data_IF_796567663527
#
_entry.id   IF_796567663527
#
_cell.length_a   1.000
_cell.length_b   1.000
_cell.length_c   1.000
_cell.angle_alpha   90.00
_cell.angle_beta   90.00
_cell.angle_gamma   90.00
#
_symmetry.space_group_name_H-M   'P 1'
#
loop_
_entity.id
_entity.type
_entity.pdbx_description
1 polymer ?
#
# COMPACT_ATOMS: atom_id res chain seq x y z
N UNK A 1 -3.84 -19.26 19.63
CA UNK A 1 -3.19 -19.33 18.45
C UNK A 1 -1.76 -18.82 18.52
N UNK A 2 -0.91 -19.26 18.11
CA UNK A 2 0.40 -18.76 18.13
C UNK A 2 0.61 -18.35 16.52
N UNK A 3 0.84 -16.77 16.81
CA UNK A 3 0.61 -15.55 15.43
C UNK A 3 2.17 -15.69 15.44
N UNK A 4 3.09 -15.72 14.01
CA UNK A 4 3.86 -15.54 13.33
C UNK A 4 3.83 -14.63 12.96
N UNK A 5 5.15 -13.96 12.61
CA UNK A 5 5.03 -12.60 11.77
C UNK A 5 6.73 -12.82 11.08
N UNK A 6 6.39 -13.32 9.36
CA UNK A 6 7.23 -13.81 8.67
C UNK A 6 6.83 -13.27 7.04
N UNK A 7 7.57 -12.80 6.29
CA UNK A 7 7.36 -12.61 4.91
C UNK A 7 8.29 -13.18 3.88
N UNK A 8 8.21 -13.80 2.95
CA UNK A 8 9.66 -14.48 2.16
C UNK A 8 9.16 -13.99 0.74
N UNK A 9 8.00 -14.24 0.17
CA UNK A 9 7.45 -13.98 -1.18
C UNK A 9 6.07 -13.44 -1.23
N UNK A 10 6.02 -12.32 -2.03
CA UNK A 10 4.70 -12.15 -2.26
C UNK A 10 3.63 -12.88 -2.86
N UNK A 11 4.80 -13.99 -3.32
CA UNK A 11 3.09 -14.91 -3.81
C UNK A 11 3.15 -15.98 -2.89
N UNK A 12 4.03 -15.92 -1.88
CA UNK A 12 3.78 -17.57 -0.78
C UNK A 12 2.04 -17.76 -0.01
N UNK A 13 2.03 -18.30 0.90
CA UNK A 13 0.78 -18.26 1.32
C UNK A 13 0.49 -17.75 2.58
N UNK A 14 -0.82 -17.10 1.84
CA UNK A 14 -1.19 -15.75 3.15
C UNK A 14 -1.70 -16.71 4.41
N UNK A 15 -0.99 -16.12 5.21
CA UNK A 15 -1.95 -17.03 6.62
C UNK A 15 -2.27 -15.55 7.91
N UNK A 16 -1.73 -14.75 7.75
CA UNK A 16 -2.51 -13.36 8.86
C UNK A 16 -1.94 -12.28 7.81
N UNK A 17 -3.29 -11.35 7.93
CA UNK A 17 -3.55 -10.14 6.85
C UNK A 17 -3.61 -8.86 7.66
N UNK A 18 -3.42 -7.76 7.55
CA UNK A 18 -4.25 -6.27 8.22
C UNK A 18 -4.93 -6.62 7.13
N UNK A 19 -6.02 -5.76 7.43
CA UNK A 19 -6.93 -5.13 6.14
C UNK A 19 -7.16 -3.68 6.75
N UNK A 20 -6.79 -2.31 5.82
CA UNK A 20 -7.16 -0.87 6.40
C UNK A 20 -8.85 -0.93 6.43
N UNK A 21 -8.91 0.08 7.24
CA UNK A 21 -10.34 0.34 7.67
C UNK A 21 -10.82 1.80 6.81
N UNK A 22 -11.88 2.34 6.14
CA UNK A 22 -11.82 3.21 5.88
C UNK A 22 -12.24 4.66 6.38
N UNK A 23 -11.22 4.89 6.75
CA UNK A 23 -11.46 6.19 7.58
C UNK A 23 -9.96 7.62 6.90
N UNK A 24 -10.70 8.07 6.74
CA UNK A 24 -9.80 9.93 5.95
C UNK A 24 -10.38 10.85 7.33
N UNK A 25 -9.35 11.80 7.37
CA UNK A 25 -9.45 12.71 7.40
C UNK A 25 -8.81 13.32 6.34
N UNK A 26 -9.86 14.65 5.34
CA UNK A 26 -9.30 15.12 4.57
C UNK A 26 -8.12 16.67 4.58
N UNK A 27 -7.04 16.48 4.27
CA UNK A 27 -6.06 17.53 4.29
C UNK A 27 -6.39 18.94 3.44
N UNK A 28 -6.16 19.81 4.37
CA UNK A 28 -6.37 21.74 4.27
C UNK A 28 -6.06 21.90 3.20
N UNK A 29 -5.97 21.88 1.93
CA UNK A 29 -5.25 22.13 0.61
C UNK A 29 -4.01 23.73 1.12
N UNK A 30 -4.39 24.71 1.94
CA UNK A 30 -3.35 25.14 2.41
C UNK A 30 -2.18 24.75 2.64
N UNK A 31 -2.19 23.87 3.19
CA UNK A 31 -1.52 23.06 4.13
C UNK A 31 0.13 22.96 3.77
N UNK A 32 1.39 23.32 3.90
CA UNK A 32 2.62 23.39 3.27
C UNK A 32 2.85 22.15 2.64
N UNK A 33 2.70 21.15 2.91
CA UNK A 33 3.02 19.41 2.61
C UNK A 33 1.62 19.27 1.47
N UNK A 34 1.08 19.68 1.47
CA UNK A 34 -0.25 19.45 0.06
C UNK A 34 -0.77 20.51 -0.90
N UNK A 35 0.48 21.57 -0.92
CA UNK A 35 -0.20 22.94 -1.68
C UNK A 35 0.56 22.79 -2.70
N UNK A 36 1.41 21.58 -2.89
CA UNK A 36 1.63 20.83 -4.54
C UNK A 36 0.71 20.07 -5.33
N UNK A 37 -0.12 19.28 -4.57
CA UNK A 37 -0.76 18.45 -4.78
C UNK A 37 -2.12 18.65 -5.39
N UNK A 38 -2.29 20.24 -4.80
CA UNK A 38 -3.94 20.76 -5.50
C UNK A 38 -3.29 21.99 -6.25
N UNK A 39 -2.60 21.88 -7.02
CA UNK A 39 -1.59 23.28 -7.78
C UNK A 39 -2.34 22.99 -9.43
N UNK A 40 -3.06 22.23 -9.55
CA UNK A 40 -3.53 21.67 -10.66
C UNK A 40 -4.94 21.46 -11.19
N UNK A 41 -5.87 22.06 -9.48
CA UNK A 41 -7.27 21.37 -9.53
C UNK A 41 -7.44 23.03 -10.44
N UNK A 42 -8.65 22.71 -10.54
CA UNK A 42 -9.46 24.08 -10.93
C UNK A 42 -10.18 24.54 -9.82
N UNK A 43 -10.98 25.70 -10.17
CA UNK A 43 -11.32 26.44 -8.64
C UNK A 43 -12.40 25.63 -8.20
N UNK A 44 -13.23 25.30 -9.21
CA UNK A 44 -14.72 24.39 -8.59
C UNK A 44 -13.92 23.32 -7.63
N UNK A 45 -13.04 22.61 -7.95
CA UNK A 45 -12.38 21.61 -7.25
C UNK A 45 -11.84 21.59 -5.97
N UNK A 46 -11.11 22.86 -6.35
CA UNK A 46 -10.70 23.56 -5.23
C UNK A 46 -11.88 24.00 -3.75
N UNK A 47 -12.30 24.52 -4.46
CA UNK A 47 -13.43 24.70 -3.72
C UNK A 47 -14.01 23.68 -2.74
N UNK A 48 -14.21 22.33 -3.81
CA UNK A 48 -14.55 20.76 -3.13
C UNK A 48 -14.06 20.82 -1.60
N UNK A 49 -12.82 20.84 -2.23
CA UNK A 49 -11.67 20.18 -1.22
C UNK A 49 -11.34 20.99 -0.04
N UNK A 50 -11.38 22.46 -0.39
CA UNK A 50 -11.65 23.09 0.56
C UNK A 50 -12.80 23.23 1.88
N UNK A 51 -13.49 22.75 1.05
CA UNK A 51 -15.14 22.55 2.21
C UNK A 51 -14.78 21.41 2.70
N UNK A 52 -14.32 19.96 2.47
CA UNK A 52 -13.79 18.91 3.23
C UNK A 52 -12.51 18.86 4.25
N UNK A 53 -12.04 20.39 4.01
CA UNK A 53 -10.75 20.06 5.12
C UNK A 53 -11.14 19.96 5.92
N UNK A 54 -10.18 19.01 7.14
CA UNK A 54 -9.52 19.01 8.29
C UNK A 54 -11.70 18.09 9.07
N UNK A 55 -11.76 17.65 8.38
CA UNK A 55 -13.43 16.80 8.61
C UNK A 55 -12.92 15.56 7.90
N UNK A 56 -13.82 14.49 8.94
CA UNK A 56 -13.27 12.78 8.31
C UNK A 56 -14.52 12.94 7.65
N UNK A 57 -14.22 11.32 6.78
CA UNK A 57 -14.72 10.65 6.00
C UNK A 57 -16.73 10.90 6.61
N UNK A 58 -16.44 10.17 8.17
CA UNK A 58 -17.89 10.32 9.07
C UNK A 58 -18.38 11.65 8.77
N UNK A 59 -17.94 12.91 9.66
CA UNK A 59 -18.47 13.92 9.51
C UNK A 59 -18.76 14.66 8.42
N UNK A 60 -17.97 14.38 6.98
CA UNK A 60 -18.64 14.51 5.89
C UNK A 60 -20.24 13.64 5.27
N UNK A 61 -19.82 12.72 5.58
CA UNK A 61 -20.95 11.17 4.88
C UNK A 61 -21.94 11.24 6.08
N UNK A 62 -22.33 12.00 7.37
CA UNK A 62 -22.86 11.20 8.30
C UNK A 62 -23.95 11.55 7.94
N UNK A 63 -24.54 12.68 7.18
CA UNK A 63 -26.49 12.71 6.43
C UNK A 63 -26.56 12.00 5.78
N UNK A 64 -25.80 11.12 4.36
CA UNK A 64 -25.74 10.52 3.50
C UNK A 64 -26.77 9.30 3.37
N UNK A 65 -27.59 8.72 3.06
CA UNK A 65 -27.73 7.36 2.75
C UNK A 65 -26.49 6.64 1.71
N UNK A 66 -25.69 5.63 2.55
CA UNK A 66 -25.14 4.77 1.78
C UNK A 66 -23.81 6.01 1.40
N UNK A 67 -23.29 6.35 2.73
CA UNK A 67 -21.50 7.43 2.76
C UNK A 67 -21.16 6.66 2.06
N UNK A 68 -19.71 7.15 1.35
CA UNK A 68 -18.57 6.32 0.99
C UNK A 68 -17.50 5.68 2.04
N UNK A 69 -17.61 5.63 3.05
CA UNK A 69 -17.30 5.19 4.59
C UNK A 69 -18.30 3.65 4.23
N UNK A 70 -19.20 3.61 4.62
CA UNK A 70 -19.83 2.11 4.09
C UNK A 70 -20.06 1.46 3.05
N UNK A 71 -19.77 1.68 1.63
CA UNK A 71 -19.49 1.74 0.77
C UNK A 71 -18.03 1.08 0.42
N UNK A 72 -17.18 1.58 1.22
CA UNK A 72 -15.91 1.33 1.09
C UNK A 72 -15.83 0.00 2.37
N UNK A 73 -16.58 -0.16 3.51
CA UNK A 73 -16.42 -1.34 4.58
C UNK A 73 -17.02 -2.14 3.57
N UNK A 74 -18.59 -2.22 3.12
CA UNK A 74 -18.59 -3.29 2.18
C UNK A 74 -17.85 -4.14 1.45
N UNK A 75 -17.16 -3.49 0.39
CA UNK A 75 -16.10 -3.68 -0.32
C UNK A 75 -14.77 -4.17 0.53
N UNK A 76 -14.53 -4.07 1.34
CA UNK A 76 -13.74 -4.58 2.41
C UNK A 76 -14.77 -5.92 3.08
N UNK A 77 -15.68 -5.77 3.24
CA UNK A 77 -16.40 -7.53 3.64
C UNK A 77 -16.49 -8.56 2.24
N UNK A 78 -16.26 -7.53 1.61
CA UNK A 78 -16.26 -9.03 -0.17
C UNK A 78 -14.72 -9.23 0.10
N UNK A 79 -13.91 -8.74 0.16
CA UNK A 79 -12.57 -9.31 0.09
C UNK A 79 -12.54 -10.15 1.50
N UNK A 80 -12.73 -10.07 3.13
CA UNK A 80 -12.65 -10.42 4.07
C UNK A 80 -13.33 -11.82 4.07
N UNK A 81 -14.25 -11.89 3.20
CA UNK A 81 -15.12 -13.20 3.09
C UNK A 81 -14.14 -14.38 1.80
N UNK A 82 -13.55 -13.86 1.12
CA UNK A 82 -12.63 -14.28 0.29
C UNK A 82 -11.69 -15.14 1.38
N UNK A 83 -10.96 -14.27 2.07
CA UNK A 83 -9.88 -14.43 3.45
C UNK A 83 -10.11 -14.99 4.05
N UNK A 84 -11.45 -15.80 4.71
CA UNK A 84 -12.05 -16.33 5.54
C UNK A 84 -12.17 -18.15 4.63
N UNK A 85 -12.36 -17.93 3.57
CA UNK A 85 -12.75 -19.31 2.70
C UNK A 85 -10.77 -20.06 2.26
N UNK A 86 -10.48 -19.28 2.77
CA UNK A 86 -8.88 -20.20 2.99
C UNK A 86 -8.25 -20.10 4.11
N UNK A 87 -9.09 -19.96 5.48
CA UNK A 87 -8.26 -19.66 7.08
C UNK A 87 -7.54 -18.57 7.30
N UNK A 88 -7.43 -17.58 6.37
CA UNK A 88 -6.49 -16.60 6.78
C UNK A 88 -6.75 -15.60 8.12
N UNK A 89 -6.09 -15.41 9.08
CA UNK A 89 -6.32 -14.26 9.96
C UNK A 89 -6.26 -13.01 9.59
N UNK A 90 -7.27 -12.64 9.68
CA UNK A 90 -7.55 -11.24 9.85
C UNK A 90 -7.26 -10.37 10.88
N UNK A 91 -6.50 -9.09 10.69
CA UNK A 91 -6.33 -7.95 11.61
C UNK A 91 -6.62 -6.64 11.33
N UNK A 92 -7.49 -5.64 12.01
CA UNK A 92 -8.32 -4.60 11.54
C UNK A 92 -7.37 -3.69 12.45
N UNK A 93 -7.35 -2.32 12.15
CA UNK A 93 -6.06 -1.50 12.99
C UNK A 93 -7.07 -0.69 14.07
N UNK A 94 -6.54 -0.17 14.62
CA UNK A 94 -7.51 0.66 15.77
C UNK A 94 -7.78 2.09 15.01
N UNK A 95 -8.76 2.31 15.21
CA UNK A 95 -9.79 3.93 14.80
C UNK A 95 -8.77 4.75 15.57
N UNK A 96 -8.23 5.64 14.59
CA UNK A 96 -7.35 6.70 15.10
C UNK A 96 -8.17 8.23 14.92
N UNK A 97 -9.17 8.66 15.87
CA UNK A 97 -9.75 10.04 16.26
C UNK A 97 -8.95 10.92 15.72
N UNK A 98 -9.93 12.08 14.98
CA UNK A 98 -8.85 13.44 14.90
C UNK A 98 -8.56 14.13 16.13
N UNK A 99 -9.40 14.02 17.05
CA UNK A 99 -8.71 14.65 18.52
C UNK A 99 -7.82 14.15 19.08
N UNK A 100 -7.63 12.79 18.74
CA UNK A 100 -6.49 11.73 19.71
C UNK A 100 -5.45 12.52 18.27
N UNK A 101 -5.35 12.54 17.62
CA UNK A 101 -3.93 13.23 16.26
C UNK A 101 -3.85 14.82 16.55
N UNK A 102 -4.88 15.39 17.24
CA UNK A 102 -4.89 16.78 17.37
C UNK A 102 -4.10 16.73 19.02
N UNK A 103 -4.17 16.16 20.09
CA UNK A 103 -3.68 16.17 21.08
C UNK A 103 -2.36 15.92 21.46
N UNK A 104 -2.17 13.92 20.57
CA UNK A 104 -0.75 14.03 20.44
C UNK A 104 0.19 14.80 19.27
N UNK A 105 -0.21 14.86 18.64
CA UNK A 105 1.38 15.85 17.33
C UNK A 105 0.44 17.77 16.92
N UNK A 106 -0.67 17.97 17.40
CA UNK A 106 -1.03 19.42 17.08
C UNK A 106 -1.96 19.61 15.92
N UNK A 107 -2.59 20.28 16.14
CA UNK A 107 -3.98 21.04 15.07
C UNK A 107 -2.93 20.92 13.44
N UNK A 108 -1.92 21.19 13.08
CA UNK A 108 -0.71 21.35 11.80
C UNK A 108 -1.19 19.92 11.26
N UNK A 109 -0.66 19.14 11.89
CA UNK A 109 -0.52 17.37 11.69
C UNK A 109 -1.91 17.01 11.21
N UNK A 110 -3.45 17.33 11.54
CA UNK A 110 -4.67 17.24 11.31
C UNK A 110 -4.98 17.68 9.81
N UNK A 111 -4.21 19.18 10.45
CA UNK A 111 -4.76 20.01 8.82
C UNK A 111 -4.01 19.46 7.13
N UNK A 112 -2.88 18.33 7.94
CA UNK A 112 -2.16 17.68 6.57
C UNK A 112 -3.77 16.45 5.84
N UNK A 113 -4.61 15.38 6.82
CA UNK A 113 -5.24 15.15 6.83
C UNK A 113 -4.51 13.82 6.60
N UNK A 114 -5.12 12.66 7.22
CA UNK A 114 -4.19 11.20 6.93
C UNK A 114 -5.45 10.29 6.57
N UNK A 115 -4.74 8.92 6.34
CA UNK A 115 -5.43 7.95 5.70
C UNK A 115 -5.67 6.52 6.31
N UNK A 116 -6.73 6.00 6.38
CA UNK A 116 -6.57 4.35 7.82
C UNK A 116 -6.63 3.31 6.47
N UNK A 117 -7.40 3.43 5.27
CA UNK A 117 -7.80 2.36 4.29
C UNK A 117 -6.57 1.67 3.68
N UNK A 118 -5.71 2.22 3.55
CA UNK A 118 -4.46 1.54 2.89
C UNK A 118 -3.48 1.24 3.85
N UNK A 119 -3.46 -0.13 4.09
CA UNK A 119 -2.64 -0.44 5.32
C UNK A 119 -1.16 -0.99 4.97
N UNK A 120 -0.81 -0.55 3.43
CA UNK A 120 0.40 -1.01 2.85
C UNK A 120 1.17 -0.20 3.11
N UNK A 121 1.25 1.13 3.02
CA UNK A 121 2.44 1.87 3.27
C UNK A 121 3.18 2.15 4.51
N UNK A 122 2.57 2.22 5.87
CA UNK A 122 3.06 2.63 6.93
C UNK A 122 4.22 1.91 7.54
N UNK A 123 4.19 0.73 6.88
CA UNK A 123 5.25 -0.52 7.13
C UNK A 123 5.16 -1.86 6.19
N UNK A 124 6.32 -2.68 6.16
CA UNK A 124 6.43 -3.41 5.48
C UNK A 124 7.03 -4.77 6.67
N UNK A 125 6.58 -6.23 6.44
CA UNK A 125 7.56 -7.19 7.08
C UNK A 125 8.11 -7.78 5.73
N UNK A 126 9.72 -7.68 6.27
CA UNK A 126 10.68 -8.43 5.33
C UNK A 126 11.25 -9.48 6.55
N UNK A 127 11.11 -10.74 5.85
CA UNK A 127 11.26 -12.46 6.58
C UNK A 127 10.70 -11.85 8.44
N UNK A 128 11.37 -12.05 8.83
CA UNK A 128 11.11 -11.60 10.61
C UNK A 128 11.22 -9.95 11.28
N UNK A 129 11.26 -8.96 10.15
CA UNK A 129 11.55 -7.92 10.62
C UNK A 129 10.11 -7.35 10.33
N UNK A 130 9.61 -6.14 10.80
CA UNK A 130 8.23 -4.94 11.01
C UNK A 130 9.10 -3.96 11.04
N UNK A 131 9.47 -3.47 9.77
CA UNK A 131 10.08 -2.01 9.67
C UNK A 131 8.69 -1.40 9.14
N UNK A 132 8.74 -0.04 10.33
CA UNK A 132 8.13 0.99 10.02
C UNK A 132 8.59 2.15 9.70
N UNK A 133 8.21 2.52 8.20
CA UNK A 133 8.34 3.39 7.36
C UNK A 133 8.10 4.09 7.64
N UNK A 134 9.06 5.31 6.63
CA UNK A 134 8.68 6.94 6.88
C UNK A 134 7.96 7.47 5.55
N UNK A 135 6.90 7.68 5.75
CA UNK A 135 5.99 7.97 4.65
C UNK A 135 6.27 9.31 4.22
N UNK A 136 6.43 10.01 2.64
CA UNK A 136 6.11 11.26 1.90
C UNK A 136 4.92 12.11 2.80
N UNK A 137 4.05 11.79 2.91
CA UNK A 137 3.07 12.72 3.58
C UNK A 137 3.07 12.44 4.78
N UNK A 138 3.44 14.04 5.91
CA UNK A 138 4.00 13.99 7.31
C UNK A 138 2.69 13.41 7.96
N UNK A 139 1.75 13.60 8.23
CA UNK A 139 0.31 13.49 8.91
C UNK A 139 0.39 11.86 8.66
N UNK A 140 0.44 10.80 7.32
CA UNK A 140 0.59 9.71 7.11
C UNK A 140 1.47 8.57 8.26
N UNK A 141 2.61 9.16 9.23
CA UNK A 141 3.51 8.54 9.72
C UNK A 141 2.68 8.52 11.16
N UNK A 142 1.53 8.93 11.41
CA UNK A 142 0.80 8.86 12.69
C UNK A 142 0.40 7.29 12.37
N UNK A 143 -0.23 7.05 11.33
CA UNK A 143 -1.06 5.90 11.04
C UNK A 143 -0.29 4.95 11.28
N UNK A 144 0.85 4.84 11.74
CA UNK A 144 1.63 3.82 12.18
C UNK A 144 1.16 3.06 13.73
N UNK A 145 0.68 4.24 14.09
CA UNK A 145 -0.03 4.14 15.90
C UNK A 145 -1.05 2.77 15.67
N UNK A 146 -1.99 3.10 14.56
CA UNK A 146 -3.38 2.11 14.78
C UNK A 146 -2.65 0.46 14.61
N UNK A 147 -1.39 0.28 14.39
CA UNK A 147 -0.89 -1.17 14.00
C UNK A 147 -0.38 -1.57 15.73
N UNK A 148 0.09 -0.54 15.98
CA UNK A 148 1.31 -0.79 16.82
C UNK A 148 0.72 -2.03 18.55
N UNK A 149 -0.30 -2.36 18.80
CA UNK A 149 -1.51 -3.32 19.19
C UNK A 149 -1.61 -4.40 18.72
N UNK A 150 -1.57 -4.67 17.55
CA UNK A 150 -1.13 -5.66 16.59
C UNK A 150 0.32 -5.81 16.84
N UNK A 151 1.12 -5.56 16.27
CA UNK A 151 2.39 -5.74 16.35
C UNK A 151 2.96 -6.24 17.91
N UNK A 152 2.50 -5.96 18.64
CA UNK A 152 2.96 -6.03 20.47
C UNK A 152 2.41 -7.53 20.23
N UNK A 153 0.84 -7.55 20.04
CA UNK A 153 0.19 -8.88 20.09
C UNK A 153 0.96 -10.05 19.58
N UNK A 154 1.40 -9.78 18.11
CA UNK A 154 2.04 -11.02 17.60
C UNK A 154 3.27 -11.34 17.91
N UNK A 155 4.13 -10.13 18.52
CA UNK A 155 5.42 -10.47 18.75
C UNK A 155 5.59 -10.86 20.32
N UNK A 156 4.68 -11.10 21.25
CA UNK A 156 4.27 -11.85 22.82
C UNK A 156 4.28 -13.24 22.17
N UNK A 157 3.60 -13.34 21.02
CA UNK A 157 3.66 -14.85 20.72
C UNK A 157 4.32 -15.82 19.57
N UNK A 158 5.65 -14.79 19.06
CA UNK A 158 6.69 -15.42 17.88
C UNK A 158 7.54 -14.87 18.54
N UNK A 159 9.06 -15.57 18.07
CA UNK A 159 10.06 -15.81 18.29
C UNK A 159 11.46 -14.75 17.47
N UNK A 160 12.04 -14.65 17.66
CA UNK A 160 12.97 -13.81 16.53
C UNK A 160 12.57 -12.64 15.85
N UNK A 161 11.41 -12.32 16.15
CA UNK A 161 10.95 -11.20 15.70
C UNK A 161 11.58 -9.81 15.86
N UNK A 162 12.02 -9.02 14.93
CA UNK A 162 12.49 -7.63 15.26
C UNK A 162 11.43 -6.50 14.84
N UNK A 163 11.30 -5.25 15.81
CA UNK A 163 10.72 -4.06 15.10
C UNK A 163 11.27 -2.66 15.16
N UNK A 164 11.67 -2.09 14.48
CA UNK A 164 12.23 -1.41 13.98
C UNK A 164 11.63 -0.11 13.22
N UNK A 165 12.02 1.39 13.37
CA UNK A 165 11.36 2.58 12.37
C UNK A 165 12.65 2.77 11.80
N UNK A 166 12.11 3.41 10.66
CA UNK A 166 13.04 4.73 9.90
C UNK A 166 13.16 5.81 10.51
N UNK A 167 14.98 6.67 10.38
CA UNK A 167 14.26 7.85 11.07
C UNK A 167 13.60 8.47 11.37
N UNK A 168 13.04 9.38 12.14
CA UNK A 168 12.11 9.96 12.29
C UNK A 168 12.20 11.50 12.05
N UNK A 169 11.76 11.98 10.56
CA UNK A 169 11.81 12.89 10.27
C UNK A 169 11.02 14.09 10.96
N UNK A 170 12.27 15.21 11.59
CA UNK A 170 11.59 15.68 12.59
C UNK A 170 10.13 16.97 12.32
N UNK A 171 10.66 17.60 10.87
CA UNK A 171 9.79 18.45 10.15
C UNK A 171 8.71 18.12 9.70
N UNK A 172 7.56 19.05 9.93
CA UNK A 172 6.36 18.83 8.92
C UNK A 172 6.72 18.99 7.39
N UNK A 173 7.98 19.62 7.02
CA UNK A 173 8.30 20.10 5.70
C UNK A 173 9.31 19.56 5.32
N UNK A 174 9.19 18.06 4.60
CA UNK A 174 10.06 17.58 4.14
C UNK A 174 10.85 17.43 2.84
N UNK A 175 12.17 17.81 2.99
CA UNK A 175 12.72 17.48 2.00
C UNK A 175 13.24 16.26 1.56
N UNK A 176 12.41 16.05 0.20
CA UNK A 176 12.04 14.68 -0.87
C UNK A 176 13.56 14.12 -1.30
N UNK A 177 14.50 15.36 -0.85
CA UNK A 177 15.68 14.81 -1.92
C UNK A 177 16.98 14.53 -0.86
N UNK A 178 17.08 14.90 0.52
CA UNK A 178 17.64 14.52 1.65
C UNK A 178 17.04 13.25 2.56
N UNK A 179 15.55 13.49 2.64
CA UNK A 179 15.13 12.66 3.82
C UNK A 179 14.70 11.69 3.33
N UNK A 180 15.05 10.72 4.02
CA UNK A 180 14.96 9.05 3.91
C UNK A 180 13.12 8.88 3.39
N UNK A 181 12.86 8.45 2.64
CA UNK A 181 11.63 8.51 2.10
C UNK A 181 11.05 6.96 1.96
N UNK A 182 10.16 5.64 2.33
CA UNK A 182 9.86 4.98 1.66
C UNK A 182 8.19 4.51 2.10
N UNK A 183 7.57 3.72 1.21
CA UNK A 183 6.17 3.75 1.52
C UNK A 183 5.76 2.08 0.94
N UNK A 184 5.13 1.15 1.31
CA UNK A 184 5.16 -0.23 1.21
C UNK A 184 4.50 -0.57 -0.06
N UNK A 185 4.27 0.42 -0.59
CA UNK A 185 3.31 0.11 -2.30
C UNK A 185 4.87 0.12 -3.39
N UNK A 186 5.61 0.54 -2.44
CA UNK A 186 7.30 0.88 -3.41
C UNK A 186 7.73 -0.87 -3.26
N UNK A 187 7.46 -1.17 -2.26
CA UNK A 187 8.46 -2.81 -1.91
C UNK A 187 7.95 -3.85 -1.96
N UNK A 188 8.68 -5.10 -2.41
CA UNK A 188 8.59 -6.31 -3.00
C UNK A 188 9.39 -7.03 -2.25
N UNK A 189 8.91 -8.26 -1.87
CA UNK A 189 9.68 -9.43 -1.00
C UNK A 189 9.56 -10.64 -1.57
N UNK A 190 10.91 -10.92 -2.24
CA UNK A 190 11.02 -11.45 -3.48
C UNK A 190 12.18 -13.24 -3.28
N UNK A 191 11.91 -13.36 -1.99
CA UNK A 191 13.04 -14.39 -0.90
C UNK A 191 14.20 -13.50 -0.47
N UNK A 192 15.25 -13.50 -1.35
CA UNK A 192 16.61 -12.94 -0.67
C UNK A 192 16.65 -11.85 -1.47
N UNK A 193 15.99 -11.44 -2.46
CA UNK A 193 15.62 -10.28 -3.08
C UNK A 193 14.68 -9.41 -3.13
N UNK A 194 15.06 -8.19 -2.99
CA UNK A 194 13.91 -7.03 -2.21
C UNK A 194 14.15 -6.04 -3.37
N UNK A 195 12.76 -5.94 -3.90
CA UNK A 195 12.90 -4.79 -5.04
C UNK A 195 11.81 -3.48 -4.35
N UNK A 196 12.67 -2.06 -4.63
CA UNK A 196 12.04 -0.82 -3.98
C UNK A 196 11.62 -0.13 -5.29
N UNK A 197 10.47 0.09 -5.63
CA UNK A 197 10.03 1.28 -6.20
C UNK A 197 11.01 2.89 -5.87
N UNK A 198 11.32 3.50 -7.30
CA UNK A 198 11.50 4.98 -6.60
C UNK A 198 10.98 5.98 -8.00
N UNK A 199 10.27 6.97 -7.46
CA UNK A 199 9.59 7.70 -8.61
C UNK A 199 10.61 8.78 -9.01
N UNK A 200 10.97 9.18 -10.26
CA UNK A 200 11.39 10.15 -10.63
C UNK A 200 10.94 11.49 -10.45
N UNK A 201 11.13 13.01 -10.57
CA UNK A 201 10.09 14.00 -10.04
C UNK A 201 10.20 14.78 -8.98
N UNK A 202 9.17 15.37 -9.52
CA UNK A 202 8.60 16.15 -7.58
C UNK A 202 7.53 15.34 -6.68
N UNK A 203 7.05 14.42 -7.46
CA UNK A 203 5.71 13.84 -6.50
C UNK A 203 6.77 12.03 -6.33
N UNK A 204 7.73 12.20 -5.37
CA UNK A 204 7.98 11.60 -4.94
C UNK A 204 7.57 10.71 -3.95
N UNK A 205 7.18 9.21 -3.72
CA UNK A 205 6.78 8.81 -2.86
C UNK A 205 7.72 8.16 -2.07
N UNK A 206 8.37 7.54 -2.64
CA UNK A 206 9.95 6.77 -2.27
C UNK A 206 10.78 7.29 -2.81
N UNK A 207 12.06 7.69 -2.07
CA UNK A 207 13.54 8.33 -2.71
C UNK A 207 14.51 7.00 -2.71
N UNK A 208 15.56 7.74 -3.27
CA UNK A 208 17.34 7.24 -3.40
C UNK A 208 17.46 6.99 -1.80
N UNK A 209 17.27 7.76 -1.44
CA UNK A 209 17.59 7.99 0.83
C UNK A 209 17.06 6.90 1.08
N UNK A 210 15.91 6.46 0.71
CA UNK A 210 15.18 5.39 1.59
C UNK A 210 15.35 4.27 1.01
N UNK A 211 15.70 4.28 -0.20
CA UNK A 211 16.12 2.62 -0.81
C UNK A 211 17.28 2.73 -0.02
N UNK A 212 18.70 3.54 -0.16
CA UNK A 212 19.97 3.46 0.65
C UNK A 212 19.66 2.85 2.05
N UNK A 213 19.00 3.69 2.65
CA UNK A 213 18.74 2.96 3.90
C UNK A 213 18.30 1.75 4.00
N UNK A 214 17.49 0.99 3.46
CA UNK A 214 17.13 -0.04 3.29
C UNK A 214 17.85 -0.97 3.43
N UNK A 215 18.75 -0.90 2.29
CA UNK A 215 19.90 -1.49 1.64
C UNK A 215 20.77 -1.71 3.31
N UNK A 216 21.23 -0.75 3.27
CA UNK A 216 22.08 -0.67 4.85
C UNK A 216 21.52 -1.40 5.67
N UNK A 217 20.55 -1.46 6.24
CA UNK A 217 19.48 -1.87 7.47
C UNK A 217 19.49 -3.26 7.05
N UNK A 218 19.15 -3.93 5.62
CA UNK A 218 18.76 -5.07 5.48
C UNK A 218 20.31 -5.98 5.26
N UNK A 219 21.25 -5.41 4.99
CA UNK A 219 22.85 -5.96 4.96
C UNK A 219 23.13 -6.71 3.84
N UNK A 220 24.05 -7.66 4.16
CA UNK A 220 24.34 -8.51 2.63
C UNK A 220 23.50 -9.96 2.45
N UNK A 221 22.16 -10.04 3.88
CA UNK A 221 21.32 -11.41 3.94
C UNK A 221 20.60 -11.11 2.59
N UNK A 222 20.37 -9.72 2.04
CA UNK A 222 19.28 -9.23 0.72
C UNK A 222 19.91 -8.30 -0.32
N UNK A 223 19.14 -8.90 -1.66
CA UNK A 223 19.72 -8.04 -2.40
C UNK A 223 18.46 -7.62 -2.88
N UNK A 224 19.15 -5.99 -2.64
CA UNK A 224 18.02 -4.91 -2.46
C UNK A 224 18.25 -4.03 -4.04
N UNK A 225 17.24 -4.23 -4.62
CA UNK A 225 17.34 -3.39 -6.13
C UNK A 225 16.41 -2.40 -6.40
N UNK A 226 16.80 -1.17 -6.53
CA UNK A 226 16.30 0.06 -6.80
C UNK A 226 15.66 0.19 -8.24
N UNK A 227 14.04 -0.06 -8.37
CA UNK A 227 13.08 0.17 -9.72
C UNK A 227 13.10 1.42 -10.07
N UNK A 228 13.42 2.22 -11.11
CA UNK A 228 13.18 3.52 -11.54
C UNK A 228 11.57 3.80 -12.15
N UNK A 229 11.05 4.23 -11.64
CA UNK A 229 9.78 4.86 -11.81
C UNK A 229 9.31 5.89 -12.98
N UNK A 230 8.51 5.95 -13.69
CA UNK A 230 8.16 7.19 -14.34
C UNK A 230 6.98 8.06 -13.61
N UNK A 231 7.13 9.37 -13.49
CA UNK A 231 6.54 10.19 -13.21
C UNK A 231 5.15 9.95 -13.57
N UNK A 232 4.08 10.43 -12.60
CA UNK A 232 2.92 10.03 -12.54
C UNK A 232 2.32 9.12 -12.16
N UNK A 233 3.10 7.72 -11.54
CA UNK A 233 3.00 6.77 -10.99
C UNK A 233 2.61 6.50 -9.79
N UNK A 234 1.86 6.16 -9.19
CA UNK A 234 2.36 6.57 -7.66
C UNK A 234 3.20 6.08 -6.70
N UNK A 235 2.70 4.52 -6.50
CA UNK A 235 4.14 3.52 -6.82
C UNK A 235 3.90 2.48 -7.16
N UNK A 236 5.46 1.52 -6.77
CA UNK A 236 5.60 0.13 -7.46
C UNK A 236 4.51 -0.52 -7.89
N UNK A 237 3.20 -0.90 -7.11
CA UNK A 237 2.11 -1.86 -6.72
C UNK A 237 1.14 -1.69 -7.70
N UNK A 238 1.16 -0.46 -7.94
CA UNK A 238 -0.12 0.21 -9.51
C UNK A 238 0.74 0.04 -10.85
N UNK A 239 1.87 -0.68 -10.56
CA UNK A 239 2.26 -0.92 -12.47
C UNK A 239 2.85 -2.95 -12.09
N UNK A 240 3.17 -3.35 -10.88
CA UNK A 240 3.59 -4.67 -11.14
C UNK A 240 3.40 -5.40 -9.61
N UNK A 241 3.21 -6.83 -9.80
CA UNK A 241 2.63 -7.79 -9.26
C UNK A 241 3.44 -8.85 -9.56
N UNK A 242 3.40 -10.01 -8.51
CA UNK A 242 3.71 -11.26 -8.94
C UNK A 242 2.88 -12.16 -8.31
N UNK A 243 1.99 -12.65 -9.20
CA UNK A 243 1.00 -13.76 -8.79
C UNK A 243 1.40 -14.94 -8.52
N UNK A 244 2.69 -15.35 -8.79
CA UNK A 244 3.68 -16.48 -8.43
C UNK A 244 4.69 -16.60 -9.02
N UNK A 245 5.69 -17.48 -9.01
CA UNK A 245 6.89 -17.74 -9.40
C UNK A 245 7.04 -18.14 -10.47
N UNK A 246 7.84 -17.31 -10.96
CA UNK A 246 8.04 -17.49 -12.52
C UNK A 246 6.83 -16.55 -13.64
N UNK A 247 5.78 -15.72 -12.72
CA UNK A 247 5.25 -15.08 -13.32
C UNK A 247 5.15 -13.60 -12.85
N UNK A 248 5.19 -12.70 -13.87
CA UNK A 248 4.47 -11.25 -13.25
C UNK A 248 3.83 -10.38 -14.12
N UNK A 249 3.29 -9.71 -13.66
CA UNK A 249 2.07 -8.57 -14.18
C UNK A 249 3.25 -7.31 -14.20
N UNK A 250 3.19 -6.26 -15.32
CA UNK A 250 4.21 -5.61 -15.03
C UNK A 250 3.96 -4.31 -16.27
N UNK A 251 3.69 -2.97 -16.11
CA UNK A 251 3.89 -2.19 -16.98
C UNK A 251 5.05 -1.90 -17.49
N UNK A 252 6.04 -2.31 -18.52
CA UNK A 252 7.19 -1.93 -18.84
C UNK A 252 7.52 -0.64 -19.57
N UNK A 253 6.46 0.13 -19.84
CA UNK A 253 6.39 1.53 -20.81
C UNK A 253 6.38 2.43 -19.06
N UNK A 254 5.98 2.21 -17.72
CA UNK A 254 6.27 2.84 -16.90
C UNK A 254 7.84 2.88 -16.29
N UNK A 255 8.33 1.86 -16.54
CA UNK A 255 10.38 1.14 -15.70
C UNK A 255 10.85 1.92 -16.77
N UNK A 256 11.68 3.27 -16.41
CA UNK A 256 12.63 4.10 -16.72
C UNK A 256 13.85 3.18 -17.32
N UNK A 257 14.29 2.22 -16.40
CA UNK A 257 15.52 1.43 -16.85
C UNK A 257 15.18 0.28 -17.21
N UNK A 258 13.84 -0.35 -17.83
CA UNK A 258 13.61 -1.36 -18.38
C UNK A 258 13.34 -2.56 -17.13
N UNK A 259 12.84 -3.71 -17.89
CA UNK A 259 12.43 -4.72 -16.52
C UNK A 259 13.43 -5.05 -15.61
N UNK A 260 13.50 -5.20 -14.72
CA UNK A 260 14.74 -5.34 -13.74
C UNK A 260 15.32 -6.87 -13.98
N UNK A 261 16.34 -7.23 -14.38
CA UNK A 261 16.80 -8.69 -14.47
C UNK A 261 16.54 -9.31 -13.61
N UNK A 262 15.81 -9.00 -12.43
CA UNK A 262 14.91 -10.44 -11.71
C UNK A 262 13.98 -11.33 -12.18
N UNK A 263 13.47 -10.57 -13.32
CA UNK A 263 12.49 -11.30 -14.01
C UNK A 263 13.07 -12.07 -15.51
N UNK A 264 13.97 -11.68 -15.75
CA UNK A 264 14.66 -11.96 -17.02
C UNK A 264 13.93 -13.32 -17.83
N UNK A 265 13.89 -14.69 -16.76
CA UNK A 265 13.23 -15.88 -17.38
C UNK A 265 11.76 -16.25 -17.08
N UNK A 266 11.29 -14.81 -16.63
CA UNK A 266 9.67 -14.67 -16.21
C UNK A 266 8.89 -14.62 -17.04
N UNK A 267 7.99 -15.18 -17.31
CA UNK A 267 6.60 -15.11 -17.88
C UNK A 267 5.79 -13.61 -17.51
N UNK A 268 5.82 -12.55 -18.48
CA UNK A 268 5.64 -11.06 -18.49
C UNK A 268 4.07 -11.30 -18.94
N UNK A 269 2.83 -10.74 -18.18
CA UNK A 269 1.71 -9.99 -18.33
C UNK A 269 2.09 -8.91 -18.87
N UNK A 270 2.39 -7.97 -19.84
CA UNK A 270 2.69 -6.42 -19.90
C UNK A 270 1.14 -5.91 -20.51
N UNK A 271 1.13 -5.01 -19.37
CA UNK A 271 0.05 -4.00 -19.23
C UNK A 271 0.24 -2.51 -19.95
N UNK A 272 -0.73 -2.19 -20.03
CA UNK A 272 -0.65 -0.31 -20.66
C UNK A 272 -0.53 0.49 -19.88
N UNK A 273 0.16 1.27 -19.63
CA UNK A 273 -0.21 2.85 -19.01
C UNK A 273 -1.77 3.32 -18.76
N UNK A 274 -2.56 3.04 -19.61
CA UNK A 274 -3.98 2.97 -19.26
C UNK A 274 -4.30 1.79 -18.54
N UNK A 275 -4.21 0.68 -18.72
CA UNK A 275 -4.63 -0.81 -18.02
C UNK A 275 -4.39 -0.45 -16.47
N UNK A 276 -2.96 0.13 -16.28
CA UNK A 276 -2.50 0.53 -14.80
C UNK A 276 -3.60 0.88 -14.16
N UNK A 277 -3.90 2.03 -14.65
CA UNK A 277 -4.70 3.40 -14.44
C UNK A 277 -5.88 2.52 -13.89
N UNK A 278 -6.47 1.33 -14.13
CA UNK A 278 -7.92 0.42 -13.69
C UNK A 278 -6.96 -0.52 -11.93
N UNK A 279 -5.50 -0.77 -11.87
CA UNK A 279 -4.96 -0.37 -10.91
C UNK A 279 -5.45 -2.33 -10.78
N UNK A 280 -5.14 -2.96 -12.29
CA UNK A 280 -5.30 -4.48 -12.62
C UNK A 280 -3.88 -5.06 -11.87
N UNK A 281 -2.95 -4.19 -11.53
CA UNK A 281 -1.34 -4.69 -11.21
C UNK A 281 -1.50 -5.02 -9.63
N UNK A 282 -2.74 -4.32 -8.65
CA UNK A 282 -2.65 -4.23 -7.25
C UNK A 282 -3.71 -5.14 -7.17
N UNK A 283 -3.76 -6.78 -7.47
CA UNK A 283 -4.20 -7.70 -6.79
C UNK A 283 -3.37 -7.87 -5.89
N UNK A 284 -3.69 -9.02 -4.90
CA UNK A 284 -3.17 -9.77 -4.00
C UNK A 284 -3.43 -11.23 -4.17
N UNK A 285 -1.86 -12.20 -4.74
CA UNK A 285 -1.65 -13.44 -4.34
C UNK A 285 -2.60 -13.70 -2.99
N UNK A 286 -2.89 -14.85 -3.17
CA UNK A 286 -3.13 -15.73 -2.10
C UNK A 286 -2.15 -17.00 -1.82
N UNK A 287 -1.83 -17.51 -2.53
CA UNK A 287 -0.97 -18.64 -2.67
C UNK A 287 -0.60 -18.58 -4.80
N UNK A 288 0.19 -19.58 -4.59
CA UNK A 288 0.52 -19.26 -5.87
C UNK A 288 -1.00 -19.84 -7.04
N UNK A 289 -1.71 -20.12 -6.59
CA UNK A 289 -2.70 -21.06 -7.48
C UNK A 289 -4.50 -20.16 -7.17
N UNK A 290 -3.90 -18.71 -6.34
CA UNK A 290 -5.35 -18.12 -6.25
C UNK A 290 -4.53 -16.48 -6.15
N UNK A 291 -5.70 -16.13 -7.02
CA UNK A 291 -5.40 -14.63 -6.88
C UNK A 291 -6.54 -13.30 -6.46
N UNK A 292 -6.60 -12.51 -6.29
CA UNK A 292 -8.01 -11.75 -5.47
C UNK A 292 -7.57 -10.40 -6.83
N UNK A 293 -8.28 -10.40 -7.52
CA UNK A 293 -8.02 -9.02 -8.09
C UNK A 293 -9.28 -7.83 -8.55
N UNK A 294 -9.23 -6.88 -8.01
CA UNK A 294 -10.30 -5.47 -8.40
C UNK A 294 -10.79 -5.56 -9.81
N UNK A 295 -11.88 -4.69 -9.96
CA UNK A 295 -12.52 -3.87 -10.90
C UNK A 295 -13.59 -3.09 -10.79
N UNK A 296 -14.08 -2.42 -11.39
CA UNK A 296 -14.63 -1.29 -10.75
C UNK A 296 -15.69 -0.65 -12.38
N UNK A 297 -16.13 0.25 -12.04
CA UNK A 297 -17.44 0.67 -13.43
C UNK A 297 -16.80 0.69 -15.06
N UNK A 298 -16.26 1.23 -14.78
CA UNK A 298 -14.67 2.02 -15.74
C UNK A 298 -13.65 1.05 -16.32
N UNK A 299 -13.15 0.31 -15.29
CA UNK A 299 -12.09 -0.81 -15.54
C UNK A 299 -12.46 -2.31 -15.07
N UNK A 300 -12.65 -3.28 -15.91
CA UNK A 300 -13.64 -4.24 -15.71
C UNK A 300 -11.66 -5.42 -15.71
N UNK A 301 -10.90 -5.08 -16.15
CA UNK A 301 -9.96 -5.70 -15.90
C UNK A 301 -9.89 -7.43 -16.39
N UNK A 302 -10.63 -7.37 -17.09
CA UNK A 302 -11.31 -8.90 -17.70
C UNK A 302 -10.10 -9.58 -18.30
N UNK A 303 -9.10 -9.01 -19.02
CA UNK A 303 -7.58 -9.17 -19.89
C UNK A 303 -7.13 -9.94 -18.79
N UNK A 304 -7.18 -9.21 -17.94
CA UNK A 304 -5.92 -9.45 -16.79
C UNK A 304 -6.53 -10.72 -16.02
N UNK A 305 -7.66 -11.13 -15.64
CA UNK A 305 -8.41 -11.77 -15.30
C UNK A 305 -8.02 -13.24 -16.33
N UNK A 306 -8.41 -13.05 -17.74
CA UNK A 306 -8.12 -14.20 -18.42
C UNK A 306 -6.80 -14.77 -18.85
N UNK A 307 -5.78 -13.67 -18.33
CA UNK A 307 -4.58 -14.05 -18.75
C UNK A 307 -3.82 -15.51 -17.63
N UNK A 308 -4.23 -14.52 -16.40
CA UNK A 308 -4.15 -15.46 -15.28
C UNK A 308 -4.58 -16.60 -15.09
N UNK A 309 -5.84 -16.84 -15.64
CA UNK A 309 -6.84 -17.98 -15.89
C UNK A 309 -5.95 -19.05 -16.53
N UNK A 310 -5.55 -18.08 -17.93
CA UNK A 310 -5.18 -19.20 -19.08
C UNK A 310 -3.90 -20.17 -18.41
N UNK A 311 -3.26 -19.35 -17.12
CA UNK A 311 -2.11 -19.80 -16.64
C UNK A 311 -2.50 -20.72 -15.19
N UNK A 312 -3.97 -21.09 -15.21
CA UNK A 312 -4.26 -22.03 -14.27
C UNK A 312 -4.18 -21.13 -12.56
N UNK A 313 -4.28 -19.89 -12.99
CA UNK A 313 -4.04 -19.25 -11.40
C UNK A 313 -6.05 -18.65 -10.70
N UNK A 314 -6.42 -19.30 -10.34
CA UNK A 314 -7.90 -19.03 -9.79
C UNK A 314 -7.92 -17.41 -9.63
N UNK A 315 -8.64 -16.51 -10.66
CA UNK A 315 -8.69 -15.42 -10.08
C UNK A 315 -10.57 -14.84 -9.16
N UNK A 316 -10.47 -14.20 -8.09
CA UNK A 316 -11.30 -14.31 -7.47
C UNK A 316 -11.45 -11.92 -7.43
N UNK A 317 -12.47 -11.52 -8.36
CA UNK A 317 -12.92 -10.40 -8.82
C UNK A 317 -13.83 -10.13 -7.69
N UNK A 318 -13.22 -8.91 -6.95
CA UNK A 318 -13.72 -7.81 -5.99
C UNK A 318 -14.06 -6.60 -6.47
N UNK A 319 -15.44 -6.28 -6.76
CA UNK A 319 -15.85 -5.07 -6.83
C UNK A 319 -15.64 -3.56 -6.20
N UNK A 320 -14.90 -2.47 -6.43
CA UNK A 320 -13.73 -2.04 -5.36
C UNK A 320 -13.43 -0.75 -5.74
N UNK A 321 -14.81 -0.14 -6.11
CA UNK A 321 -15.12 1.02 -7.21
C UNK A 321 -14.25 2.13 -5.93
N UNK A 322 -15.54 2.16 -4.67
CA UNK A 322 -14.80 3.25 -3.93
C UNK A 322 -13.44 3.20 -3.19
N UNK A 323 -12.81 2.62 -3.57
CA UNK A 323 -11.42 2.11 -2.76
C UNK A 323 -10.55 2.44 -4.15
N UNK A 324 -10.99 2.28 -4.96
CA UNK A 324 -10.12 2.40 -6.90
C UNK A 324 -10.54 4.18 -7.00
N UNK A 325 -11.59 4.90 -6.65
CA UNK A 325 -11.83 6.78 -6.88
C UNK A 325 -10.73 6.83 -6.11
N UNK A 326 -9.97 6.49 -4.55
CA UNK A 326 -9.11 7.41 -3.83
C UNK A 326 -7.97 6.29 -4.55
N UNK A 327 -7.14 5.88 -5.37
CA UNK A 327 -6.06 5.67 -6.15
C UNK A 327 -5.25 4.20 -5.51
N UNK A 328 -6.20 3.49 -4.64
CA UNK A 328 -5.83 2.55 -3.94
C UNK A 328 -6.83 0.99 -4.35
N UNK A 329 -6.00 0.62 -4.10
CA UNK A 329 -6.80 -1.47 -4.50
C UNK A 329 -6.49 -2.46 -3.87
N UNK A 330 -6.54 -3.64 -3.72
CA UNK A 330 -6.74 -4.50 -2.97
C UNK A 330 -5.16 -4.71 -2.38
N UNK A 331 -4.49 -4.91 -2.98
CA UNK A 331 -2.75 -5.14 -2.35
C UNK A 331 -2.41 -3.66 -1.15
N UNK A 332 -2.97 -2.22 -1.67
CA UNK A 332 -2.78 -1.05 -1.06
C UNK A 332 -3.68 -1.50 0.30
N UNK A 333 -5.03 -1.86 0.56
CA UNK A 333 -5.58 -2.10 1.75
C UNK A 333 -5.35 -3.16 2.36
N UNK A 334 -4.15 -4.25 1.78
CA UNK A 334 -3.35 -5.39 2.53
C UNK A 334 -2.30 -5.53 2.83
N UNK A 335 -1.87 -5.53 4.03
CA UNK A 335 -0.55 -5.71 4.22
C UNK A 335 0.01 -7.04 5.25
N UNK A 336 0.61 -8.12 4.34
CA UNK A 336 1.03 -9.35 4.97
C UNK A 336 2.03 -9.03 6.33
N UNK A 337 1.26 -10.15 7.26
CA UNK A 337 2.44 -10.17 8.62
C UNK A 337 2.79 -11.72 8.79
N UNK A 338 2.19 -12.60 8.09
CA UNK A 338 2.81 -13.92 8.22
C UNK A 338 2.29 -14.24 6.20
N UNK A 339 3.39 -14.70 5.64
CA UNK A 339 2.90 -15.07 4.59
C UNK A 339 4.98 -15.99 3.70
N UNK A 340 4.76 -17.35 3.49
CA UNK A 340 5.70 -18.02 3.24
C UNK A 340 5.17 -19.19 2.34
N UNK A 341 6.33 -19.29 1.59
CA UNK A 341 6.15 -20.29 0.34
C UNK A 341 6.37 -21.63 0.79
N UNK A 342 5.39 -22.88 0.66
CA UNK A 342 5.55 -24.21 1.81
C UNK A 342 6.10 -24.88 0.71
N UNK A 343 7.53 -25.40 1.05
CA UNK A 343 8.19 -26.55 0.54
C UNK A 343 7.91 -27.48 0.53
#
# INVERSE_FOLDING_TARGET
MKSDIYVDFEYGKLKEVIIGIPYEVYGDPSAPCLRENFKYLSKAELEKVFSRAGKSTKEIFEKKPRNKYELMEEENEKLINIFKKFDIKIYRPKLLPKELIKEKYGEDVVKSGYIQQYSRDPFVVVGNNIIELSTSTPVRRAEIFSYKEIFRHCIAHSQGVKWISMPKIPSLEIDKNKDPLLEGGDIFVLGDTILVGTVQGNAKRSNEQGYIWLKNYLGNKYKVIQVHIKEGVLHLDCILSVPRKGLVILCSEALINGIPSYFNDWDIIDISLEESKGLCANGLPIDEENYILSYNDKYKNERIKLELESRGINVFMVYFENHNEDCGSIRCSCNPLFRKVEI
#
